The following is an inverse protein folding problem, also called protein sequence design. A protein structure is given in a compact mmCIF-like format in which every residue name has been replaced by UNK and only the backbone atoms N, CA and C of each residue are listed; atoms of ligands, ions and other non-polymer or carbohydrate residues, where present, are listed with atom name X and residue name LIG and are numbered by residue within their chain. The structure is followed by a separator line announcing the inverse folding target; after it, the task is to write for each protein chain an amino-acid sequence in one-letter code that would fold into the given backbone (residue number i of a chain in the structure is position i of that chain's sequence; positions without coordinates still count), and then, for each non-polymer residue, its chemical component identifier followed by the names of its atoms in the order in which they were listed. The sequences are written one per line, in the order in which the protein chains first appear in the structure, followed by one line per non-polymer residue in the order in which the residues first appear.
data_IF_091959979197
#
_entry.id   IF_091959979197
#
_cell.length_a   1.000
_cell.length_b   1.000
_cell.length_c   1.000
_cell.angle_alpha   90.00
_cell.angle_beta   90.00
_cell.angle_gamma   90.00
#
_symmetry.space_group_name_H-M   'P 1'
#
loop_
_entity.id
_entity.type
_entity.pdbx_description
1 polymer ?
#
# COMPACT_ATOMS: atom_id res chain seq x y z
N UNK A 1 11.92 -39.80 12.84
CA UNK A 1 12.14 -39.61 13.83
C UNK A 1 10.89 -38.68 14.69
N UNK A 2 10.42 -39.70 15.61
CA UNK A 2 9.14 -39.10 16.77
C UNK A 2 9.47 -38.19 17.70
N UNK A 3 9.21 -37.45 17.30
CA UNK A 3 9.79 -36.09 19.02
C UNK A 3 8.99 -36.72 19.76
N UNK A 4 9.86 -36.53 21.02
CA UNK A 4 9.18 -36.62 22.61
C UNK A 4 7.54 -36.33 22.64
N UNK A 5 7.00 -36.92 23.16
CA UNK A 5 5.59 -36.89 23.51
C UNK A 5 5.29 -35.37 24.49
N UNK A 6 4.62 -34.30 23.93
CA UNK A 6 4.06 -33.33 24.94
C UNK A 6 3.61 -33.94 26.60
N UNK A 7 4.42 -33.32 27.51
CA UNK A 7 3.57 -33.60 28.37
C UNK A 7 2.38 -32.65 29.09
N UNK A 8 1.37 -33.10 29.65
CA UNK A 8 0.31 -32.21 30.30
C UNK A 8 0.38 -30.57 31.07
N UNK A 9 1.81 -30.78 31.21
CA UNK A 9 2.30 -29.30 31.80
C UNK A 9 2.91 -28.43 30.82
N UNK A 10 3.34 -28.79 29.57
CA UNK A 10 3.86 -28.50 28.62
C UNK A 10 2.60 -28.06 27.82
N UNK A 11 1.84 -28.75 27.44
CA UNK A 11 0.16 -28.47 26.83
C UNK A 11 -0.46 -27.53 27.82
N UNK A 12 -0.24 -27.56 28.85
CA UNK A 12 -0.93 -26.22 30.09
C UNK A 12 -0.10 -24.93 29.51
N UNK A 13 1.34 -25.04 29.39
CA UNK A 13 2.19 -23.57 29.08
C UNK A 13 1.69 -23.37 27.94
N UNK A 14 1.67 -24.21 26.64
CA UNK A 14 1.29 -23.70 25.54
C UNK A 14 -0.45 -23.19 25.07
N UNK A 15 -1.20 -23.48 26.01
CA UNK A 15 -2.73 -23.04 26.01
C UNK A 15 -2.59 -21.10 27.14
N UNK A 16 -1.88 -21.64 27.96
CA UNK A 16 -1.77 -20.23 28.79
C UNK A 16 -0.94 -19.13 27.42
N UNK A 17 0.02 -19.57 27.29
CA UNK A 17 0.86 -18.28 26.64
C UNK A 17 0.85 -18.41 25.24
N UNK A 18 0.45 -19.40 24.26
CA UNK A 18 0.16 -19.64 23.10
C UNK A 18 -0.70 -18.83 22.43
N UNK A 19 -1.75 -17.63 22.88
CA UNK A 19 -2.46 -16.66 22.08
C UNK A 19 -1.15 -15.49 21.83
N UNK A 20 -0.57 -15.15 22.85
CA UNK A 20 0.19 -13.60 23.28
C UNK A 20 1.74 -13.74 22.60
N UNK A 21 2.06 -14.65 22.71
CA UNK A 21 3.82 -15.23 22.14
C UNK A 21 3.80 -15.72 20.77
N UNK A 22 4.74 -14.76 20.16
CA UNK A 22 5.30 -15.92 18.72
C UNK A 22 5.69 -17.12 18.64
N UNK A 23 5.14 -18.23 17.66
CA UNK A 23 5.62 -19.33 17.27
C UNK A 23 7.36 -19.68 17.52
N UNK A 24 8.00 -18.50 17.49
CA UNK A 24 9.26 -18.48 17.72
C UNK A 24 10.05 -18.63 19.18
N UNK A 25 9.07 -17.31 19.82
CA UNK A 25 9.36 -16.75 21.58
C UNK A 25 8.95 -18.03 22.33
N UNK A 26 7.44 -18.90 22.15
CA UNK A 26 6.49 -19.97 22.66
C UNK A 26 7.92 -21.39 22.70
N UNK A 27 8.60 -21.46 21.64
CA UNK A 27 9.09 -22.55 21.20
C UNK A 27 10.33 -22.44 22.51
N UNK A 28 11.16 -21.39 22.17
CA UNK A 28 12.17 -20.69 23.32
C UNK A 28 11.87 -20.76 24.62
N UNK A 29 10.75 -20.42 24.93
CA UNK A 29 10.63 -20.39 26.17
C UNK A 29 9.72 -21.96 26.85
N UNK A 30 8.93 -22.57 26.12
CA UNK A 30 8.97 -24.40 26.36
C UNK A 30 10.09 -25.06 26.79
N UNK A 31 10.93 -24.73 25.92
CA UNK A 31 12.73 -25.51 25.51
C UNK A 31 13.24 -24.95 26.85
N UNK A 32 13.16 -23.78 27.45
CA UNK A 32 14.24 -23.16 28.50
C UNK A 32 13.22 -23.87 29.78
N UNK A 33 12.12 -23.55 30.09
CA UNK A 33 11.44 -24.15 31.05
C UNK A 33 11.41 -25.18 31.88
N UNK A 34 10.95 -26.13 30.48
CA UNK A 34 11.33 -28.07 30.43
C UNK A 34 12.12 -28.44 30.35
N UNK A 35 13.51 -28.19 29.94
CA UNK A 35 14.57 -28.20 29.17
C UNK A 35 15.11 -29.38 28.76
N UNK A 36 14.05 -28.94 27.33
CA UNK A 36 13.26 -29.80 25.87
C UNK A 36 14.20 -29.66 24.50
N UNK A 37 13.88 -30.09 23.96
CA UNK A 37 14.72 -29.35 22.23
C UNK A 37 13.61 -29.45 21.29
N UNK A 38 12.12 -29.18 21.72
CA UNK A 38 11.42 -29.03 20.57
C UNK A 38 11.62 -28.23 19.19
N UNK A 39 11.40 -28.60 18.23
CA UNK A 39 10.92 -27.55 17.20
C UNK A 39 10.05 -27.14 17.07
N UNK A 40 10.42 -25.82 16.71
CA UNK A 40 9.02 -24.58 16.56
C UNK A 40 7.85 -25.25 15.35
N UNK A 41 7.91 -25.88 14.63
CA UNK A 41 7.09 -26.78 13.88
C UNK A 41 6.27 -27.50 14.59
N UNK A 42 7.10 -28.26 15.34
CA UNK A 42 6.32 -29.49 16.62
C UNK A 42 5.57 -28.43 17.57
N UNK A 43 5.95 -27.28 18.45
CA UNK A 43 5.23 -26.42 18.77
C UNK A 43 3.78 -26.17 18.27
N UNK A 44 4.15 -25.35 16.98
CA UNK A 44 2.69 -24.77 16.25
C UNK A 44 2.00 -26.03 16.44
N UNK A 45 2.04 -27.36 15.43
CA UNK A 45 1.49 -28.50 15.40
C UNK A 45 0.65 -28.93 16.37
N UNK A 46 1.50 -29.28 17.71
CA UNK A 46 0.79 -29.55 19.13
C UNK A 46 -0.41 -28.00 19.63
N UNK A 47 0.13 -26.99 19.81
CA UNK A 47 -0.53 -26.02 19.82
C UNK A 47 -1.78 -25.86 19.34
N UNK A 48 -1.62 -25.93 17.86
CA UNK A 48 -2.75 -25.98 17.55
C UNK A 48 -3.63 -27.10 17.44
N UNK A 49 -3.75 -28.77 17.61
CA UNK A 49 -3.84 -29.44 17.92
C UNK A 49 -4.78 -29.50 19.03
N UNK A 50 -4.15 -28.48 20.11
CA UNK A 50 -4.81 -28.48 21.59
C UNK A 50 -6.07 -26.96 21.68
N UNK A 51 -6.08 -26.72 20.34
CA UNK A 51 -6.90 -25.43 20.15
C UNK A 51 -6.49 -23.88 20.17
N UNK A 52 -5.28 -24.05 20.58
CA UNK A 52 -4.43 -22.51 20.95
C UNK A 52 -4.55 -21.37 19.62
N UNK A 53 -4.80 -20.56 19.79
CA UNK A 53 -5.44 -19.79 18.93
C UNK A 53 -4.58 -18.47 19.01
N UNK A 54 -3.75 -17.72 18.33
CA UNK A 54 -3.16 -16.36 18.42
C UNK A 54 -4.18 -15.55 18.73
N UNK A 55 -4.08 -14.36 19.60
CA UNK A 55 -4.79 -13.44 19.65
C UNK A 55 -4.87 -12.08 18.61
N UNK A 56 -5.74 -11.41 18.57
CA UNK A 56 -5.49 -10.96 17.26
C UNK A 56 -5.00 -9.70 17.08
N UNK A 57 -4.22 -9.22 18.34
CA UNK A 57 -3.10 -8.61 18.18
C UNK A 57 -1.49 -8.84 18.06
N UNK A 58 -1.71 -10.21 18.09
CA UNK A 58 -0.58 -11.39 17.47
C UNK A 58 -0.36 -11.61 15.75
N UNK A 59 -1.85 -11.82 15.45
CA UNK A 59 -2.40 -11.78 14.30
C UNK A 59 -1.64 -10.40 13.26
N UNK A 60 -2.38 -9.52 13.99
CA UNK A 60 -1.71 -8.23 13.10
C UNK A 60 -0.54 -7.69 13.33
N UNK A 61 0.24 -8.67 14.28
CA UNK A 61 1.81 -7.96 14.14
C UNK A 61 2.69 -9.35 13.48
N UNK A 62 2.37 -10.22 13.22
CA UNK A 62 2.28 -11.33 12.02
C UNK A 62 2.25 -10.79 10.57
N UNK A 63 1.33 -10.30 10.54
CA UNK A 63 1.09 -9.58 9.13
C UNK A 63 1.49 -8.44 8.94
N UNK A 64 1.60 -7.45 10.01
CA UNK A 64 2.80 -6.08 9.79
C UNK A 64 4.34 -6.74 9.42
N UNK A 65 4.51 -7.34 9.95
CA UNK A 65 6.02 -7.73 9.69
C UNK A 65 5.98 -8.68 7.94
N UNK A 66 5.09 -9.68 7.53
CA UNK A 66 4.86 -10.09 6.52
C UNK A 66 4.76 -9.27 5.43
N UNK A 67 3.99 -7.96 5.90
CA UNK A 67 3.73 -6.82 4.63
C UNK A 67 5.36 -6.32 3.60
N UNK A 68 5.06 -5.74 2.68
CA UNK A 68 6.11 -5.36 2.01
C UNK A 68 6.14 -3.87 2.80
N UNK A 69 7.70 -3.82 2.52
CA UNK A 69 8.32 -2.20 3.54
C UNK A 69 7.98 -1.66 3.36
N UNK A 70 7.88 0.09 4.06
CA UNK A 70 7.94 1.04 3.65
C UNK A 70 8.71 1.68 2.86
N UNK A 71 8.20 2.22 1.31
CA UNK A 71 9.27 2.61 0.32
C UNK A 71 9.14 1.57 -0.65
N UNK A 72 8.74 0.19 -0.49
CA UNK A 72 8.81 -0.21 -1.79
C UNK A 72 7.33 0.03 -2.55
N UNK A 73 8.06 -0.34 -3.94
CA UNK A 73 7.33 -0.64 -5.45
C UNK A 73 6.16 -1.31 -5.51
N UNK A 74 5.03 -1.02 -6.03
CA UNK A 74 4.53 -2.40 -6.67
C UNK A 74 3.86 -0.95 -8.32
N UNK A 75 3.60 -2.18 -9.07
CA UNK A 75 2.50 -1.50 -10.20
C UNK A 75 0.94 -2.07 -10.48
N UNK A 76 0.27 -1.12 -10.22
CA UNK A 76 -1.24 -1.76 -10.21
C UNK A 76 -1.56 -0.86 -11.55
N UNK A 77 -2.39 -1.60 -12.29
CA UNK A 77 -3.27 -0.88 -13.26
C UNK A 77 -2.16 -0.06 -14.44
N UNK A 78 -0.97 -0.61 -14.36
CA UNK A 78 -0.37 0.59 -14.78
C UNK A 78 0.09 1.69 -14.45
N UNK A 79 -0.19 2.07 -13.21
CA UNK A 79 0.98 2.92 -12.12
C UNK A 79 1.67 2.45 -11.30
N UNK A 80 2.85 3.00 -10.68
CA UNK A 80 3.67 2.87 -9.91
C UNK A 80 2.72 3.25 -8.73
N UNK A 81 2.66 2.39 -7.34
CA UNK A 81 2.49 3.24 -6.30
C UNK A 81 3.76 2.79 -5.44
N UNK A 82 3.82 3.46 -4.57
CA UNK A 82 5.16 3.19 -3.11
C UNK A 82 4.01 3.42 -1.76
N UNK A 83 4.61 2.51 -1.21
CA UNK A 83 4.40 1.87 0.05
C UNK A 83 4.40 3.05 1.47
N UNK A 84 3.68 3.89 1.65
CA UNK A 84 3.39 4.81 2.79
C UNK A 84 3.27 4.50 4.48
N UNK A 85 2.01 3.58 4.67
CA UNK A 85 1.64 3.39 5.42
C UNK A 85 1.40 1.98 5.50
N UNK A 86 0.70 1.70 6.96
CA UNK A 86 0.74 0.24 7.75
C UNK A 86 -0.48 0.03 8.10
N UNK A 87 -1.91 0.37 7.82
CA UNK A 87 -3.18 0.89 7.41
C UNK A 87 -3.82 -0.53 7.17
N UNK A 88 -5.34 -0.92 7.12
CA UNK A 88 -5.78 -2.38 6.67
C UNK A 88 -6.54 -1.88 4.99
N UNK A 89 -5.96 -1.04 4.76
CA UNK A 89 -6.58 -0.64 2.97
C UNK A 89 -5.37 -0.52 2.11
N UNK A 90 -5.81 -0.67 1.08
CA UNK A 90 -4.49 -0.11 -0.28
C UNK A 90 -4.16 1.02 -0.15
N UNK A 91 -5.52 2.03 -0.30
CA UNK A 91 -5.35 3.25 -0.47
C UNK A 91 -4.85 4.09 0.77
N UNK A 92 -4.80 3.55 2.01
CA UNK A 92 -3.99 3.91 3.36
C UNK A 92 -2.47 3.50 3.64
N UNK A 93 -2.57 2.70 2.48
CA UNK A 93 -0.72 2.01 2.55
C UNK A 93 -0.27 2.46 1.17
N UNK A 94 -0.73 2.72 0.28
CA UNK A 94 0.13 2.80 -1.08
C UNK A 94 -0.69 4.35 -1.67
N UNK A 95 0.27 4.98 -2.42
CA UNK A 95 0.45 6.51 -2.64
C UNK A 95 0.90 6.46 -4.39
N UNK A 96 0.37 6.96 -4.85
CA UNK A 96 1.25 6.68 -6.35
C UNK A 96 2.14 7.51 -6.31
N UNK A 97 3.24 7.23 -6.86
CA UNK A 97 4.77 7.60 -6.68
C UNK A 97 4.51 9.31 -7.77
N UNK A 98 3.52 9.26 -8.81
CA UNK A 98 3.34 10.75 -9.57
C UNK A 98 3.15 11.46 -8.51
N UNK A 99 2.51 11.27 -7.41
CA UNK A 99 1.91 12.17 -6.36
C UNK A 99 3.01 12.59 -5.40
N UNK A 100 3.55 11.24 -4.56
CA UNK A 100 4.68 11.87 -4.21
C UNK A 100 5.39 12.50 -4.82
N UNK A 101 6.01 12.56 -5.88
CA UNK A 101 6.91 13.59 -6.61
C UNK A 101 6.65 14.56 -6.84
N UNK A 102 5.51 14.49 -7.33
CA UNK A 102 4.61 16.03 -7.35
C UNK A 102 4.58 16.98 -6.05
N UNK A 103 4.41 16.45 -4.87
CA UNK A 103 4.00 16.89 -3.27
C UNK A 103 5.09 16.94 -3.17
N UNK A 104 6.36 16.48 -3.20
CA UNK A 104 7.96 17.22 -2.96
C UNK A 104 8.60 18.16 -3.42
N UNK A 105 7.53 18.26 -4.32
CA UNK A 105 8.41 19.90 -5.39
C UNK A 105 7.46 20.86 -5.03
N UNK A 106 6.43 21.05 -5.09
CA UNK A 106 5.25 21.73 -5.09
C UNK A 106 4.15 22.11 -4.03
N UNK A 107 4.45 21.12 -3.08
CA UNK A 107 3.70 21.05 -1.44
C UNK A 107 2.40 19.89 -2.01
N UNK A 108 1.32 19.96 -1.31
CA UNK A 108 0.57 19.65 -1.27
C UNK A 108 -0.32 19.92 -2.14
N UNK A 109 -1.32 18.45 -2.81
CA UNK A 109 -1.94 18.96 -3.85
C UNK A 109 -3.45 19.30 -3.98
N UNK A 110 -4.05 20.78 -4.43
CA UNK A 110 -5.32 21.18 -4.14
C UNK A 110 -6.06 20.43 -4.18
N UNK A 111 -7.83 20.38 -2.76
CA UNK A 111 -8.47 19.84 -3.44
C UNK A 111 -9.28 19.92 -4.79
N UNK A 112 -9.97 19.25 -5.72
CA UNK A 112 -9.97 19.39 -6.70
C UNK A 112 -9.25 19.28 -7.67
N UNK A 113 -7.70 18.85 -7.61
CA UNK A 113 -6.48 18.96 -8.37
C UNK A 113 -6.45 17.34 -8.60
N UNK A 114 -5.61 16.90 -9.66
CA UNK A 114 -5.39 15.84 -9.68
C UNK A 114 -3.54 16.06 -10.51
N UNK A 115 -2.91 14.90 -10.35
CA UNK A 115 -1.42 14.79 -11.25
C UNK A 115 -2.08 13.68 -12.27
N UNK A 116 -1.20 14.73 -13.23
CA UNK A 116 -1.51 14.03 -15.32
C UNK A 116 0.04 13.75 -15.50
N UNK A 117 0.00 13.03 -16.43
CA UNK A 117 0.93 12.85 -17.41
C UNK A 117 0.92 13.45 -18.84
N UNK A 118 2.15 14.15 -18.81
CA UNK A 118 1.79 14.87 -19.94
C UNK A 118 2.65 13.81 -21.76
N UNK A 119 3.13 12.83 -21.21
CA UNK A 119 3.63 12.28 -22.48
C UNK A 119 2.96 10.95 -22.92
N UNK A 120 1.75 10.70 -21.94
CA UNK A 120 0.96 9.76 -21.32
C UNK A 120 1.26 8.71 -21.08
N UNK A 121 2.93 8.12 -20.68
CA UNK A 121 3.73 7.31 -20.08
C UNK A 121 3.41 7.17 -17.94
N UNK A 122 2.41 6.50 -17.75
CA UNK A 122 1.97 6.66 -16.56
C UNK A 122 3.07 5.73 -15.39
N UNK A 123 4.03 5.13 -16.19
CA UNK A 123 5.21 5.18 -15.45
C UNK A 123 6.24 6.01 -15.43
N UNK A 124 6.06 7.07 -16.14
CA UNK A 124 7.22 8.21 -16.21
C UNK A 124 6.97 9.31 -15.50
N UNK A 125 7.33 9.30 -13.86
CA UNK A 125 7.28 9.90 -12.88
C UNK A 125 8.30 10.91 -13.23
N UNK A 126 9.01 11.04 -13.77
CA UNK A 126 9.98 12.36 -13.83
C UNK A 126 9.40 13.59 -13.78
N UNK A 127 9.41 15.16 -12.70
CA UNK A 127 9.05 15.89 -12.59
C UNK A 127 8.67 16.60 -13.77
N UNK A 128 9.30 16.62 -14.33
CA UNK A 128 9.14 17.48 -15.94
C UNK A 128 7.66 16.55 -16.38
N UNK A 129 7.56 15.42 -16.44
CA UNK A 129 6.36 15.10 -16.89
C UNK A 129 5.28 15.00 -16.45
N UNK A 130 5.43 15.75 -15.05
CA UNK A 130 4.39 15.64 -14.52
C UNK A 130 3.43 17.06 -14.39
N UNK A 131 2.04 17.19 -14.52
CA UNK A 131 1.37 18.56 -14.31
C UNK A 131 0.21 18.33 -12.94
N UNK A 132 -0.27 19.62 -12.82
CA UNK A 132 -1.08 19.44 -12.00
C UNK A 132 -2.40 20.07 -12.38
N UNK A 133 -3.44 19.54 -12.61
CA UNK A 133 -4.42 20.31 -13.02
C UNK A 133 -6.07 20.08 -12.29
N UNK A 134 -6.93 20.74 -12.68
CA UNK A 134 -8.36 20.93 -11.79
C UNK A 134 -8.64 19.38 -12.73
N UNK A 135 -9.70 19.01 -12.15
CA UNK A 135 -10.46 17.41 -12.64
C UNK A 135 -11.26 18.05 -13.43
N UNK A 136 -11.53 18.89 -13.26
CA UNK A 136 -12.60 19.59 -14.88
C UNK A 136 -11.80 20.12 -15.94
N UNK A 137 -10.51 20.22 -15.57
CA UNK A 137 -9.80 20.89 -17.07
C UNK A 137 -9.45 18.86 -17.61
N UNK A 138 -8.87 17.99 -16.29
CA UNK A 138 -9.20 16.51 -16.88
C UNK A 138 -9.95 15.99 -17.57
N UNK A 139 -11.55 16.09 -17.19
CA UNK A 139 -12.39 15.82 -17.42
C UNK A 139 -12.43 16.90 -19.36
N UNK A 140 -12.64 17.85 -19.32
CA UNK A 140 -12.53 18.00 -20.65
C UNK A 140 -11.98 17.80 -21.31
N UNK A 141 -10.58 17.86 -21.21
CA UNK A 141 -8.98 17.28 -22.06
C UNK A 141 -9.90 15.24 -22.46
N UNK A 142 -10.51 14.56 -21.68
CA UNK A 142 -10.79 13.23 -21.70
C UNK A 142 -12.43 13.15 -22.81
N UNK A 143 -12.96 14.05 -22.67
CA UNK A 143 -13.98 14.41 -23.83
C UNK A 143 -13.31 14.84 -24.43
N UNK A 144 -12.61 15.97 -25.08
CA UNK A 144 -12.58 16.72 -26.12
C UNK A 144 -13.25 16.34 -27.13
N UNK A 145 -14.45 17.56 -27.51
CA UNK A 145 -14.70 17.48 -29.36
C UNK A 145 -14.38 15.79 -29.97
N UNK A 146 -14.92 14.88 -29.33
CA UNK A 146 -14.75 13.70 -30.08
C UNK A 146 -13.05 12.88 -30.21
N UNK A 147 -12.25 13.81 -29.72
CA UNK A 147 -11.00 12.52 -29.75
C UNK A 147 -10.59 12.99 -28.40
N UNK A 148 -9.60 12.29 -27.82
CA UNK A 148 -8.43 12.42 -26.96
C UNK A 148 -7.48 13.39 -27.08
N UNK A 149 -7.36 14.72 -25.97
CA UNK A 149 -7.14 15.39 -26.20
C UNK A 149 -5.15 14.79 -25.39
N UNK A 150 -5.09 13.91 -24.77
CA UNK A 150 -3.87 13.37 -24.42
C UNK A 150 -3.47 12.95 -25.75
N UNK A 151 -1.71 13.47 -25.52
CA UNK A 151 -0.61 12.68 -26.65
C UNK A 151 0.33 12.18 -26.11
N UNK A 152 0.85 11.60 -26.79
CA UNK A 152 2.46 10.90 -26.47
C UNK A 152 3.52 11.61 -26.44
N UNK A 153 2.88 13.30 -27.00
CA UNK A 153 3.94 14.52 -27.13
C UNK A 153 3.62 15.57 -25.94
N UNK A 154 4.58 15.75 -25.13
CA UNK A 154 4.44 16.01 -23.64
C UNK A 154 4.21 17.81 -24.08
N UNK A 155 4.51 18.26 -25.42
CA UNK A 155 4.11 19.82 -25.76
C UNK A 155 2.57 20.10 -26.14
N UNK A 156 2.40 18.97 -26.80
CA UNK A 156 0.82 19.03 -27.68
C UNK A 156 0.25 18.88 -26.08
N UNK A 157 0.17 17.90 -25.27
CA UNK A 157 -0.18 17.73 -23.90
C UNK A 157 -0.72 19.38 -23.49
N UNK A 158 0.72 19.74 -22.82
CA UNK A 158 0.60 21.01 -22.80
C UNK A 158 -0.49 21.98 -22.88
N UNK A 159 -0.26 22.03 -24.32
CA UNK A 159 -1.03 23.19 -25.22
C UNK A 159 -2.62 22.55 -25.01
N UNK A 160 -3.54 21.68 -24.95
CA UNK A 160 -4.58 21.21 -24.53
C UNK A 160 -4.83 21.44 -23.44
N UNK A 161 -4.21 21.15 -22.40
CA UNK A 161 -4.15 21.70 -20.77
C UNK A 161 -4.69 23.40 -20.94
N UNK A 162 -3.65 23.97 -21.65
CA UNK A 162 -3.77 25.49 -21.51
C UNK A 162 -5.52 25.93 -22.68
N UNK A 163 -5.08 25.41 -23.61
CA UNK A 163 -6.30 25.61 -23.69
C UNK A 163 -8.07 25.55 -22.93
N UNK A 164 -7.48 24.14 -22.69
CA UNK A 164 -9.09 23.46 -21.61
C UNK A 164 -8.96 24.46 -20.63
N UNK A 165 -7.86 25.02 -20.10
CA UNK A 165 -8.18 26.16 -18.49
C UNK A 165 -8.81 27.40 -19.37
N UNK A 166 -8.42 28.13 -20.58
CA UNK A 166 -8.59 29.15 -21.15
C UNK A 166 -10.33 29.05 -21.48
N UNK A 167 -11.14 28.09 -21.76
CA UNK A 167 -12.18 27.84 -21.80
C UNK A 167 -12.97 27.58 -20.64
N UNK A 168 -12.62 26.83 -19.60
CA UNK A 168 -13.15 27.45 -18.14
C UNK A 168 -12.88 28.20 -17.95
N UNK A 169 -12.19 28.87 -18.03
CA UNK A 169 -12.35 30.40 -17.52
C UNK A 169 -13.33 31.67 -18.00
N UNK A 170 -13.25 31.24 -19.42
CA UNK A 170 -14.11 31.68 -20.38
C UNK A 170 -16.00 31.65 -20.13
N UNK A 171 -16.01 30.31 -20.19
CA UNK A 171 -17.36 29.46 -19.68
C UNK A 171 -17.64 30.17 -17.89
N UNK A 172 -16.61 30.70 -17.27
CA UNK A 172 -17.33 31.33 -15.66
C UNK A 172 -17.85 32.50 -16.23
N UNK A 173 -16.95 33.52 -17.19
CA UNK A 173 -17.44 34.84 -16.86
C UNK A 173 -18.61 35.11 -17.89
N UNK A 174 -19.58 34.19 -18.82
CA UNK A 174 -20.54 34.19 -19.39
C UNK A 174 -21.56 33.95 -18.70
N UNK A 175 -21.03 33.38 -17.09
CA UNK A 175 -21.80 33.33 -16.28
C UNK A 175 -22.55 34.00 -15.49
N UNK A 176 -21.49 35.01 -15.25
CA UNK A 176 -21.80 36.44 -14.60
C UNK A 176 -22.97 37.32 -15.26
#
# INVERSE_FOLDING_TARGET
MNGEPYTPEQILFLKTHGADMSTKELCSALNKQFNTTHSAQSVRTTAKKHGVRKSQEQRSVVMQARGAKLGTSCIVNGYEYIRVGKGKGFYQNWARKSRLVWEAQHGVIPEGYMVVFLNGDTLDCRPQNLACISKSVAARMARGHGKKLWSSFEEVTRTAIKACELDEALSKLRKE
#
